data_IF_796391698249
#
_entry.id   IF_796391698249
#
_cell.length_a   1.000
_cell.length_b   1.000
_cell.length_c   1.000
_cell.angle_alpha   90.00
_cell.angle_beta   90.00
_cell.angle_gamma   90.00
#
_symmetry.space_group_name_H-M   'P 1'
#
loop_
_entity.id
_entity.type
_entity.pdbx_description
1 polymer ?
#
# COMPACT_ATOMS: atom_id res chain seq x y z
N UNK A 1 -8.26 5.58 -25.16
CA UNK A 1 -8.39 6.44 -24.59
C UNK A 1 -7.84 7.02 -23.94
N UNK A 2 -7.63 8.58 -24.43
CA UNK A 2 -7.51 10.28 -23.25
C UNK A 2 -7.60 10.01 -22.00
N UNK A 3 -7.12 10.19 -20.81
CA UNK A 3 -7.43 10.29 -19.71
C UNK A 3 -8.67 11.08 -19.86
N UNK A 4 -9.88 11.14 -19.07
CA UNK A 4 -10.71 12.48 -18.63
C UNK A 4 -10.86 11.63 -16.84
N UNK A 5 -10.73 13.31 -15.88
CA UNK A 5 -11.06 13.06 -14.97
C UNK A 5 -11.97 13.22 -14.28
N UNK A 6 -12.91 13.91 -15.55
CA UNK A 6 -14.28 14.39 -15.20
C UNK A 6 -15.16 12.92 -15.59
N UNK A 7 -14.48 12.10 -16.73
CA UNK A 7 -15.25 10.90 -17.10
C UNK A 7 -15.20 10.00 -15.89
N UNK A 8 -13.75 10.08 -15.85
CA UNK A 8 -13.56 8.92 -14.46
C UNK A 8 -14.35 9.13 -12.88
N UNK A 9 -14.15 10.25 -12.84
CA UNK A 9 -15.15 10.91 -11.59
C UNK A 9 -16.78 10.50 -11.77
N UNK A 10 -17.28 10.33 -12.83
CA UNK A 10 -18.31 9.60 -12.59
C UNK A 10 -18.77 8.52 -12.12
N UNK A 11 -17.58 7.39 -11.74
CA UNK A 11 -17.37 6.19 -11.89
C UNK A 11 -17.82 6.03 -10.52
N UNK A 12 -17.63 6.78 -9.38
CA UNK A 12 -17.51 7.27 -7.70
C UNK A 12 -19.17 7.67 -7.43
N UNK A 13 -19.98 6.82 -6.96
CA UNK A 13 -21.07 7.64 -6.31
C UNK A 13 -21.15 8.37 -4.97
N UNK A 14 -19.82 8.54 -4.34
CA UNK A 14 -19.35 9.43 -3.46
C UNK A 14 -19.84 11.00 -4.09
N UNK A 15 -19.87 11.18 -5.52
CA UNK A 15 -19.87 12.79 -6.17
C UNK A 15 -21.01 12.88 -6.26
N UNK A 16 -22.02 11.82 -6.27
CA UNK A 16 -24.11 11.96 -6.39
C UNK A 16 -24.08 12.57 -4.86
N UNK A 17 -23.55 12.68 -4.05
CA UNK A 17 -24.37 13.54 -2.71
C UNK A 17 -23.93 14.76 -2.76
N UNK A 18 -25.16 15.88 -1.96
CA UNK A 18 -25.56 17.04 -2.45
C UNK A 18 -24.36 17.48 -1.39
N UNK A 19 -23.51 16.92 -0.23
CA UNK A 19 -22.94 17.39 0.67
C UNK A 19 -21.45 15.90 0.65
N UNK A 20 -21.07 16.23 -0.64
CA UNK A 20 -19.93 14.98 -1.07
C UNK A 20 -18.71 16.72 0.00
N UNK A 21 -18.05 15.79 0.73
CA UNK A 21 -16.82 16.36 1.14
C UNK A 21 -15.88 16.57 -0.18
N UNK A 22 -15.15 17.57 0.07
CA UNK A 22 -13.99 17.53 -0.53
C UNK A 22 -12.44 16.29 -0.31
N UNK A 23 -12.30 15.66 -0.84
CA UNK A 23 -11.89 14.56 -0.57
C UNK A 23 -10.57 14.15 -0.64
N UNK A 24 -9.26 14.69 -0.10
CA UNK A 24 -8.01 14.44 -0.21
C UNK A 24 -7.03 14.05 0.34
N UNK A 25 -7.62 12.76 1.24
CA UNK A 25 -7.21 11.90 1.97
C UNK A 25 -6.84 10.49 1.53
N UNK A 26 -6.32 10.57 -0.52
CA UNK A 26 -6.57 9.26 -1.06
C UNK A 26 -5.30 8.15 -0.65
N UNK A 27 -3.90 9.20 -0.18
CA UNK A 27 -2.93 7.95 0.49
C UNK A 27 -3.31 6.93 1.89
N UNK A 28 -4.40 7.67 2.32
CA UNK A 28 -5.30 6.40 2.85
C UNK A 28 -5.95 5.79 3.12
N UNK A 29 -6.75 5.89 2.02
CA UNK A 29 -7.92 5.57 1.24
C UNK A 29 -8.38 6.07 0.22
N UNK A 30 -8.70 5.16 -1.35
CA UNK A 30 -9.38 5.79 -2.13
C UNK A 30 -10.60 5.50 -1.99
N UNK A 31 -11.95 6.47 -2.84
CA UNK A 31 -13.22 6.59 -2.82
C UNK A 31 -13.29 4.96 -3.72
N UNK A 32 -14.62 4.58 -3.75
CA UNK A 32 -14.88 3.33 -4.28
C UNK A 32 -15.79 3.36 -5.39
N UNK A 33 -15.57 2.99 -6.68
CA UNK A 33 -16.14 3.13 -7.60
C UNK A 33 -17.74 2.52 -7.85
N UNK A 34 -18.62 1.94 -8.44
CA UNK A 34 -20.10 2.02 -8.72
C UNK A 34 -19.92 0.30 -8.54
N UNK A 35 -18.71 -0.02 -10.00
CA UNK A 35 -18.94 -1.66 -9.98
C UNK A 35 -18.78 -2.50 -8.82
N UNK A 36 -17.74 -2.13 -7.53
CA UNK A 36 -17.66 -2.54 -6.56
C UNK A 36 -18.33 -2.99 -5.64
N UNK A 37 -19.33 -1.86 -5.41
CA UNK A 37 -20.67 -1.79 -4.89
C UNK A 37 -21.63 -3.17 -5.35
N UNK A 38 -21.45 -2.66 -7.11
CA UNK A 38 -22.49 -3.68 -7.60
C UNK A 38 -22.29 -4.80 -7.35
N UNK A 39 -20.80 -5.28 -7.51
CA UNK A 39 -20.51 -6.92 -7.47
C UNK A 39 -20.48 -7.52 -5.94
N UNK A 40 -20.16 -6.50 -5.00
CA UNK A 40 -20.40 -7.09 -3.69
C UNK A 40 -21.88 -7.54 -3.33
N UNK A 41 -22.76 -6.60 -3.73
CA UNK A 41 -24.23 -6.79 -3.19
C UNK A 41 -24.55 -7.78 -4.18
N UNK A 42 -24.65 -7.71 -5.27
CA UNK A 42 -24.76 -9.21 -6.10
C UNK A 42 -24.27 -11.03 -5.15
N UNK A 43 -22.96 -10.17 -4.89
CA UNK A 43 -22.27 -11.78 -4.21
C UNK A 43 -23.58 -12.01 -3.02
N UNK A 44 -23.52 -11.06 -1.98
CA UNK A 44 -24.75 -11.14 -1.31
C UNK A 44 -25.75 -11.57 -1.46
N UNK A 45 -26.21 -11.28 -2.59
CA UNK A 45 -27.90 -11.86 -3.49
C UNK A 45 -27.24 -13.30 -3.58
N UNK A 46 -26.46 -14.11 -3.83
CA UNK A 46 -25.67 -15.40 -3.96
C UNK A 46 -26.21 -16.14 -3.45
N UNK A 47 -25.60 -17.62 -3.33
CA UNK A 47 -25.97 -18.41 -2.79
C UNK A 47 -24.27 -18.64 -1.46
N UNK A 48 -23.50 -17.58 -2.24
CA UNK A 48 -22.12 -17.24 -1.41
C UNK A 48 -21.08 -17.73 -0.88
N UNK A 49 -20.70 -18.71 -1.74
CA UNK A 49 -19.97 -19.98 -1.92
C UNK A 49 -18.84 -19.79 -2.88
N UNK A 50 -17.58 -20.62 -2.41
CA UNK A 50 -16.98 -20.53 -3.41
C UNK A 50 -15.99 -22.16 -3.53
N UNK A 51 -15.42 -22.85 -4.53
CA UNK A 51 -14.91 -24.13 -4.63
C UNK A 51 -15.75 -25.35 -3.73
N UNK A 52 -17.35 -25.12 -3.86
CA UNK A 52 -17.79 -25.92 -2.96
C UNK A 52 -18.18 -27.15 -4.15
N UNK A 53 -19.66 -26.55 -4.71
CA UNK A 53 -20.11 -27.07 -5.48
C UNK A 53 -20.53 -26.62 -6.80
N UNK A 54 -21.41 -26.95 -7.98
CA UNK A 54 -21.75 -26.80 -8.97
C UNK A 54 -22.90 -25.46 -9.06
N UNK A 55 -23.35 -25.19 -8.15
CA UNK A 55 -23.64 -24.18 -7.51
C UNK A 55 -22.98 -22.62 -7.32
N UNK A 56 -22.12 -22.74 -7.04
CA UNK A 56 -20.92 -22.03 -6.49
C UNK A 56 -19.86 -21.45 -8.03
N UNK A 57 -20.25 -22.55 -9.24
CA UNK A 57 -19.02 -22.20 -9.90
C UNK A 57 -18.76 -20.73 -10.61
N UNK A 58 -20.02 -19.57 -10.84
CA UNK A 58 -19.87 -18.65 -11.08
C UNK A 58 -18.63 -17.91 -10.05
N UNK A 59 -19.28 -17.68 -9.00
CA UNK A 59 -18.80 -17.32 -8.10
C UNK A 59 -17.23 -17.74 -7.72
N UNK A 60 -16.97 -18.95 -7.75
CA UNK A 60 -15.67 -19.35 -7.63
C UNK A 60 -15.26 -19.09 -8.95
N UNK A 61 -15.30 -18.61 -10.66
CA UNK A 61 -14.81 -18.62 -11.62
C UNK A 61 -14.35 -16.92 -11.46
N UNK A 62 -15.29 -16.05 -10.88
CA UNK A 62 -14.98 -14.64 -10.30
C UNK A 62 -14.19 -14.20 -9.44
N UNK A 63 -14.05 -15.34 -8.42
CA UNK A 63 -12.96 -15.49 -7.55
C UNK A 63 -11.52 -15.67 -8.01
N UNK A 64 -11.48 -16.78 -9.04
CA UNK A 64 -9.87 -17.03 -9.39
C UNK A 64 -9.62 -15.87 -10.44
N UNK A 65 -10.73 -15.23 -11.38
CA UNK A 65 -10.44 -14.35 -12.07
C UNK A 65 -9.75 -12.85 -11.47
N UNK A 66 -10.05 -12.41 -10.25
CA UNK A 66 -9.39 -12.08 -9.38
C UNK A 66 -7.82 -12.00 -9.56
N UNK A 67 -7.62 -13.25 -9.29
CA UNK A 67 -6.62 -13.71 -8.66
C UNK A 67 -5.61 -13.82 -10.33
N UNK A 68 -6.44 -13.64 -11.52
CA UNK A 68 -5.85 -13.58 -12.72
C UNK A 68 -5.10 -11.99 -13.03
N UNK A 69 -5.95 -11.45 -12.51
CA UNK A 69 -6.11 -9.82 -12.48
C UNK A 69 -5.15 -9.50 -11.66
N UNK A 70 -4.68 -9.42 -10.61
CA UNK A 70 -3.69 -9.41 -9.55
C UNK A 70 -2.43 -9.77 -9.94
N UNK A 71 -2.35 -11.33 -10.66
CA UNK A 71 -1.08 -11.68 -11.41
C UNK A 71 -0.63 -10.93 -13.01
N UNK A 72 -1.63 -10.03 -13.40
CA UNK A 72 -1.60 -9.26 -14.43
C UNK A 72 -0.86 -7.88 -14.38
N UNK A 73 -1.60 -7.32 -13.31
CA UNK A 73 -1.21 -6.19 -12.55
C UNK A 73 -0.12 -6.12 -11.85
N UNK A 74 0.54 -6.84 -11.16
CA UNK A 74 2.44 -7.11 -10.63
C UNK A 74 3.26 -7.88 -11.65
N UNK A 75 2.50 -8.58 -12.98
CA UNK A 75 3.79 -9.30 -13.23
C UNK A 75 3.93 -10.11 -12.40
N UNK A 76 3.24 -11.13 -11.74
CA UNK A 76 3.25 -12.23 -10.75
C UNK A 76 3.91 -13.21 -11.61
N UNK A 77 4.56 -14.45 -11.13
CA UNK A 77 5.07 -15.50 -11.71
C UNK A 77 4.17 -16.46 -12.23
N UNK A 78 3.10 -16.53 -11.22
CA UNK A 78 2.37 -17.74 -11.59
C UNK A 78 0.50 -16.75 -10.27
N UNK A 79 -0.75 -17.65 -10.69
CA UNK A 79 -1.45 -16.95 -10.14
C UNK A 79 -1.65 -18.27 -8.64
N UNK A 80 -0.73 -19.07 -8.56
CA UNK A 80 -0.24 -19.88 -6.93
C UNK A 80 0.92 -18.86 -6.95
N UNK A 81 1.41 -17.77 -7.07
CA UNK A 81 2.16 -16.65 -6.10
C UNK A 81 1.16 -15.77 -5.75
N UNK A 82 -0.18 -15.51 -6.29
CA UNK A 82 -0.95 -14.74 -5.29
C UNK A 82 -1.98 -15.10 -4.40
N UNK A 83 -1.28 -14.75 -3.03
CA UNK A 83 -2.03 -14.97 -1.68
C UNK A 83 -3.09 -13.76 -1.16
N UNK A 84 -4.32 -14.31 -0.91
CA UNK A 84 -5.14 -13.37 -0.76
C UNK A 84 -4.94 -12.79 1.12
N UNK A 85 -4.60 -11.86 1.35
CA UNK A 85 -4.75 -11.31 2.93
C UNK A 85 -5.89 -10.41 3.15
N UNK A 86 -5.94 -10.09 4.79
CA UNK A 86 -6.73 -8.67 4.27
C UNK A 86 -6.23 -7.08 4.99
N UNK A 87 -4.77 -7.20 3.75
CA UNK A 87 -4.05 -6.16 3.95
C UNK A 87 -2.74 -6.29 3.93
N UNK A 88 -1.92 -5.26 3.68
CA UNK A 88 -0.16 -4.90 3.66
C UNK A 88 0.14 -5.61 5.12
N UNK A 89 -0.55 -4.71 6.29
CA UNK A 89 0.07 -5.51 7.25
C UNK A 89 -0.03 -6.93 7.50
N UNK A 90 -1.41 -7.50 7.27
CA UNK A 90 -1.69 -8.93 7.38
C UNK A 90 -0.24 -9.90 6.58
N UNK A 91 0.23 -9.24 4.65
CA UNK A 91 1.32 -9.57 4.21
C UNK A 91 2.31 -9.65 5.06
N UNK A 92 2.41 -8.83 5.19
CA UNK A 92 3.90 -8.29 6.06
C UNK A 92 4.04 -9.52 6.89
N UNK A 93 2.94 -9.94 7.98
CA UNK A 93 2.85 -10.45 9.31
C UNK A 93 3.05 -11.68 8.55
N UNK A 94 2.48 -12.09 7.59
CA UNK A 94 2.87 -13.43 6.68
C UNK A 94 4.02 -13.97 6.71
N UNK A 95 4.83 -13.18 6.12
CA UNK A 95 6.00 -13.04 5.41
C UNK A 95 7.06 -13.39 6.61
N UNK A 96 6.60 -12.43 8.08
CA UNK A 96 7.49 -12.63 9.04
C UNK A 96 8.03 -13.53 9.83
N UNK A 97 5.84 -14.02 9.98
CA UNK A 97 6.13 -15.12 10.88
C UNK A 97 6.49 -16.43 10.23
N UNK A 98 6.46 -16.37 9.03
CA UNK A 98 6.50 -17.82 7.92
C UNK A 98 8.30 -18.25 7.97
N UNK A 99 8.64 -16.83 8.28
CA UNK A 99 10.35 -17.18 8.06
C UNK A 99 11.22 -17.21 9.48
N UNK A 100 9.85 -17.26 10.35
CA UNK A 100 10.46 -17.80 12.10
C UNK A 100 11.85 -18.95 12.21
N UNK A 101 11.35 -20.13 11.41
CA UNK A 101 11.47 -21.11 11.29
C UNK A 101 13.50 -20.88 10.75
N UNK A 102 13.24 -19.64 10.22
CA UNK A 102 14.24 -20.01 9.03
C UNK A 102 15.52 -18.56 9.50
N UNK A 103 15.48 -17.93 10.77
CA UNK A 103 15.99 -16.88 11.75
C UNK A 103 16.69 -17.53 13.20
N UNK A 104 17.95 -17.20 13.47
CA UNK A 104 18.42 -17.33 13.87
C UNK A 104 18.93 -16.13 15.10
N UNK A 105 19.79 -16.59 16.17
CA UNK A 105 20.20 -15.55 17.15
C UNK A 105 21.43 -14.69 16.55
N UNK A 106 21.30 -13.49 15.98
CA UNK A 106 22.84 -12.99 15.69
C UNK A 106 22.33 -13.18 14.11
N UNK A 107 21.60 -13.50 13.00
CA UNK A 107 21.52 -13.04 11.98
C UNK A 107 20.64 -11.71 11.85
N UNK A 108 20.89 -11.09 10.94
CA UNK A 108 20.47 -9.69 10.14
C UNK A 108 19.39 -9.14 9.39
N UNK A 109 18.66 -8.41 10.10
CA UNK A 109 17.08 -8.01 8.93
C UNK A 109 17.58 -6.22 8.81
N UNK A 110 17.30 -5.96 8.01
CA UNK A 110 17.70 -4.54 7.35
C UNK A 110 16.16 -3.95 7.21
N UNK A 111 15.99 -2.97 7.69
CA UNK A 111 14.39 -1.91 7.27
C UNK A 111 15.11 -0.61 7.57
N UNK A 112 14.21 0.18 6.93
CA UNK A 112 14.28 1.83 7.16
C UNK A 112 13.57 2.53 7.81
N UNK A 113 14.31 3.94 7.82
CA UNK A 113 13.58 5.29 8.82
C UNK A 113 12.26 5.45 8.07
N UNK A 114 12.10 5.08 6.52
CA UNK A 114 11.28 5.51 5.93
C UNK A 114 9.89 4.72 5.68
N UNK A 115 10.08 3.53 6.36
CA UNK A 115 8.87 3.04 6.52
C UNK A 115 7.94 2.97 7.19
N UNK A 116 6.73 2.33 7.05
CA UNK A 116 5.16 2.50 7.82
C UNK A 116 5.50 1.31 8.98
N UNK A 117 4.76 1.81 9.58
CA UNK A 117 4.65 0.88 11.00
C UNK A 117 4.26 -0.49 10.87
N UNK A 118 3.32 -0.88 9.80
CA UNK A 118 3.08 -2.12 9.10
C UNK A 118 4.93 -3.05 8.77
N UNK A 119 5.67 -2.24 8.06
CA UNK A 119 7.23 -3.01 8.19
C UNK A 119 7.83 -2.64 9.03
N UNK A 120 8.23 -1.39 9.68
CA UNK A 120 8.95 -1.48 10.57
C UNK A 120 8.89 -1.88 11.84
N UNK A 121 7.41 -2.11 12.54
CA UNK A 121 7.25 -2.63 14.15
C UNK A 121 7.19 -4.38 13.75
N UNK A 122 6.95 -4.87 13.13
CA UNK A 122 6.50 -6.27 12.39
C UNK A 122 8.41 -6.83 12.46
N UNK A 123 9.47 -6.48 11.84
CA UNK A 123 10.66 -7.08 12.02
C UNK A 123 11.62 -6.83 13.16
N UNK A 124 11.34 -5.94 14.91
CA UNK A 124 11.52 -5.80 15.63
C UNK A 124 10.81 -6.24 16.42
N UNK A 125 9.81 -6.99 15.84
CA UNK A 125 8.62 -8.18 16.90
C UNK A 125 9.47 -9.60 16.74
N UNK A 126 10.13 -9.86 15.37
CA UNK A 126 10.55 -10.81 14.70
C UNK A 126 11.68 -10.94 15.54
N UNK A 127 12.83 -9.76 15.55
CA UNK A 127 14.26 -10.10 16.34
C UNK A 127 13.88 -10.21 17.49
N UNK A 128 13.16 -9.58 18.14
CA UNK A 128 12.97 -9.70 19.85
C UNK A 128 12.21 -11.20 20.04
N UNK A 129 11.79 -11.96 18.97
CA UNK A 129 11.34 -13.65 19.15
C UNK A 129 12.65 -14.42 18.78
N UNK A 130 13.68 -14.11 17.55
CA UNK A 130 14.71 -15.01 17.49
C UNK A 130 16.01 -14.88 17.59
N UNK A 131 16.29 -13.42 18.56
CA UNK A 131 17.66 -13.16 18.77
C UNK A 131 18.21 -12.20 17.53
N UNK A 132 17.72 -11.83 16.46
CA UNK A 132 18.21 -11.14 15.34
C UNK A 132 18.47 -9.80 15.19
N UNK A 133 19.23 -9.65 14.75
CA UNK A 133 19.71 -7.81 14.70
C UNK A 133 18.95 -7.10 13.87
N UNK A 134 18.26 -6.03 13.93
CA UNK A 134 17.92 -5.05 13.33
C UNK A 134 18.74 -3.54 12.82
N UNK A 135 19.27 -3.50 11.98
CA UNK A 135 20.01 -2.26 11.23
C UNK A 135 18.69 -1.92 10.21
N UNK A 136 18.25 -0.05 10.97
CA UNK A 136 17.68 0.81 10.55
C UNK A 136 18.58 1.42 9.25
N UNK A 137 18.04 1.46 8.28
CA UNK A 137 18.79 2.68 7.44
C UNK A 137 18.53 3.66 7.68
N UNK A 138 19.40 4.79 7.47
CA UNK A 138 18.73 6.30 7.31
C UNK A 138 18.65 6.82 5.95
N UNK A 139 17.71 8.11 6.13
CA UNK A 139 17.44 8.51 4.52
C UNK A 139 18.38 10.14 4.68
N UNK A 140 18.25 10.03 3.49
CA UNK A 140 19.38 11.35 3.02
C UNK A 140 18.37 12.77 3.00
N UNK A 141 18.83 13.66 2.78
CA UNK A 141 17.79 14.77 3.54
C UNK A 141 16.61 15.13 1.94
N UNK A 142 17.25 14.38 0.51
CA UNK A 142 16.12 14.10 -0.35
C UNK A 142 15.29 13.21 0.10
N UNK A 143 14.70 12.23 1.04
CA UNK A 143 14.24 11.27 1.64
C UNK A 143 14.27 10.03 0.61
N UNK A 144 15.36 9.98 0.02
CA UNK A 144 15.43 9.01 -0.31
C UNK A 144 16.31 7.50 0.79
N UNK A 145 16.56 6.49 0.61
CA UNK A 145 17.25 5.55 1.55
C UNK A 145 18.69 5.67 1.35
N UNK A 146 19.50 5.76 2.15
CA UNK A 146 21.00 5.65 2.20
C UNK A 146 21.62 4.32 1.41
N UNK A 147 22.04 4.09 0.55
CA UNK A 147 23.03 3.26 -0.69
C UNK A 147 23.93 2.83 0.29
N UNK A 148 24.76 4.31 0.52
CA UNK A 148 26.08 3.30 1.38
C UNK A 148 25.88 3.25 2.68
N UNK A 149 24.84 3.39 3.31
CA UNK A 149 24.71 2.46 4.88
C UNK A 149 23.90 1.47 4.29
N UNK A 150 23.33 0.93 3.21
CA UNK A 150 22.73 -0.61 2.85
C UNK A 150 24.04 -1.01 2.43
N UNK A 151 24.87 -0.84 1.75
CA UNK A 151 26.37 -1.53 1.54
C UNK A 151 26.94 -1.98 2.34
N UNK A 152 27.06 -1.23 3.34
CA UNK A 152 28.00 -1.06 4.56
C UNK A 152 27.22 -2.05 5.57
N UNK A 153 25.71 -2.45 5.64
CA UNK A 153 25.14 -3.27 6.43
C UNK A 153 24.71 -4.51 5.86
N UNK A 154 25.31 -4.52 4.63
CA UNK A 154 24.87 -6.19 4.19
C UNK A 154 25.95 -7.10 4.24
N UNK A 155 25.95 -8.03 4.80
CA UNK A 155 26.69 -8.83 5.58
C UNK A 155 26.08 -10.79 5.19
N UNK A 156 26.89 -11.46 4.76
CA UNK A 156 26.63 -13.11 4.76
C UNK A 156 25.92 -13.64 6.31
N UNK A 157 25.28 -13.12 6.81
CA UNK A 157 23.97 -12.75 7.73
C UNK A 157 22.99 -12.18 7.80
N UNK A 158 23.01 -11.11 6.83
CA UNK A 158 21.43 -10.66 6.27
C UNK A 158 20.82 -11.59 5.55
N UNK A 159 19.30 -11.93 6.30
CA UNK A 159 18.56 -13.06 5.67
C UNK A 159 17.39 -12.59 5.20
N UNK A 160 16.94 -11.47 5.51
CA UNK A 160 16.10 -10.16 5.04
C UNK A 160 16.51 -8.65 4.95
N UNK A 161 16.09 -8.35 3.89
CA UNK A 161 15.50 -6.42 3.53
C UNK A 161 14.45 -6.68 3.14
N UNK A 162 13.91 -5.50 4.18
CA UNK A 162 12.54 -5.11 3.97
C UNK A 162 12.70 -3.59 3.40
N UNK A 163 11.82 -2.85 1.92
CA UNK A 163 11.93 -2.07 1.68
C UNK A 163 10.47 -1.31 1.45
N UNK A 164 10.76 -0.43 1.97
CA UNK A 164 9.13 0.63 1.26
C UNK A 164 9.48 1.24 -0.40
N UNK A 165 8.06 0.91 -1.35
CA UNK A 165 8.92 1.37 -2.81
C UNK A 165 8.38 3.32 -2.54
N UNK A 166 7.30 3.16 -1.67
CA UNK A 166 6.78 4.69 -1.95
C UNK A 166 6.44 5.44 -0.66
N UNK A 167 6.98 6.46 0.15
CA UNK A 167 6.49 6.69 1.33
C UNK A 167 5.06 7.20 1.42
N UNK A 168 4.10 6.89 2.50
CA UNK A 168 3.04 7.47 2.64
C UNK A 168 2.94 8.89 3.30
N UNK A 169 4.33 9.62 3.62
CA UNK A 169 4.34 10.72 4.03
C UNK A 169 4.62 11.90 2.92
N UNK A 170 5.57 11.68 2.26
CA UNK A 170 6.04 13.06 1.20
C UNK A 170 5.69 12.55 -0.15
N UNK A 171 5.20 11.06 -0.17
CA UNK A 171 5.10 10.36 -1.58
C UNK A 171 6.45 10.00 -2.20
N UNK A 172 7.85 10.24 -1.56
CA UNK A 172 8.82 9.69 -2.38
C UNK A 172 8.98 8.11 -2.95
N UNK A 173 9.25 8.21 -3.65
CA UNK A 173 9.55 6.75 -4.50
C UNK A 173 10.94 6.24 -4.31
N UNK A 174 11.62 4.93 -3.90
CA UNK A 174 12.66 4.61 -3.05
C UNK A 174 12.72 3.97 -4.61
N UNK A 175 14.25 4.13 -4.75
CA UNK A 175 15.18 3.70 -6.13
C UNK A 175 14.97 2.02 -5.73
N UNK A 176 13.99 1.38 -5.46
CA UNK A 176 14.24 -0.05 -5.17
C UNK A 176 14.57 -0.97 -5.54
N UNK A 177 14.55 -0.95 -7.20
CA UNK A 177 15.17 -1.72 -7.97
C UNK A 177 16.93 -1.74 -8.07
N UNK A 178 16.79 -0.57 -7.92
CA UNK A 178 18.51 -0.55 -7.86
C UNK A 178 18.93 -0.83 -6.71
N UNK A 179 18.49 -1.04 -5.85
CA UNK A 179 18.30 -1.26 -4.25
C UNK A 179 18.28 -2.62 -3.97
N UNK A 180 17.89 -3.55 -4.47
CA UNK A 180 17.47 -4.56 -4.88
C UNK A 180 18.87 -5.34 -5.62
N UNK A 181 19.53 -5.08 -7.01
CA UNK A 181 20.85 -4.78 -7.63
C UNK A 181 21.60 -5.19 -6.86
N UNK A 182 21.66 -3.80 -5.31
CA UNK A 182 22.82 -4.09 -4.65
C UNK A 182 22.99 -5.54 -3.78
N UNK A 183 21.70 -5.39 -2.84
CA UNK A 183 21.50 -6.59 -2.18
C UNK A 183 21.74 -7.83 -2.94
N UNK A 184 21.59 -7.73 -3.86
CA UNK A 184 21.70 -9.27 -4.86
C UNK A 184 23.08 -9.68 -5.23
N UNK A 185 24.32 -8.63 -5.86
CA UNK A 185 25.34 -8.50 -5.67
C UNK A 185 26.29 -9.08 -4.70
N UNK A 186 25.71 -8.44 -2.83
CA UNK A 186 26.13 -8.60 -1.91
C UNK A 186 25.89 -9.32 -1.05
N UNK A 187 24.76 -10.19 -1.33
CA UNK A 187 24.00 -10.87 -0.47
C UNK A 187 23.01 -11.69 -0.96
N UNK A 188 22.83 -12.96 -0.33
CA UNK A 188 21.43 -13.46 -0.40
C UNK A 188 20.40 -13.68 0.32
N UNK A 189 20.10 -12.20 1.00
CA UNK A 189 19.06 -12.16 1.17
C UNK A 189 17.92 -12.10 0.78
N UNK A 190 16.62 -12.36 1.58
CA UNK A 190 15.38 -12.43 0.74
C UNK A 190 14.91 -10.60 0.63
N UNK A 191 14.19 -9.88 -0.01
CA UNK A 191 13.80 -8.97 -0.72
C UNK A 191 12.35 -8.97 -0.01
N UNK A 192 11.94 -7.68 0.54
CA UNK A 192 10.10 -7.69 0.64
C UNK A 192 9.99 -6.08 0.27
N UNK A 193 9.08 -6.16 -0.45
CA UNK A 193 8.70 -4.53 -0.86
C UNK A 193 7.76 -4.32 -0.45
N UNK A 194 7.15 -3.19 0.77
CA UNK A 194 6.10 -2.58 0.71
C UNK A 194 5.53 -1.70 -0.52
N UNK A 195 4.97 -2.20 -1.26
CA UNK A 195 4.08 -1.58 -2.42
C UNK A 195 2.95 -1.15 -1.60
N UNK A 196 2.37 -0.84 -0.71
CA UNK A 196 1.09 -0.23 -0.39
C UNK A 196 0.74 1.25 -0.70
N UNK A 197 2.02 1.91 -0.87
CA UNK A 197 1.59 3.02 -2.15
C UNK A 197 2.14 2.99 -3.35
N UNK A 198 2.95 2.75 -3.65
CA UNK A 198 3.28 2.57 -5.20
C UNK A 198 2.10 1.67 -6.39
N UNK A 199 1.90 0.73 -5.68
CA UNK A 199 0.64 -0.03 -6.55
C UNK A 199 -0.35 1.25 -7.31
N UNK A 200 -0.43 1.88 -6.49
CA UNK A 200 -1.62 2.81 -7.30
C UNK A 200 -1.08 4.19 -8.06
N UNK A 201 0.17 4.37 -8.19
CA UNK A 201 0.49 5.47 -8.78
C UNK A 201 1.97 4.87 -9.72
N UNK A 202 2.48 3.68 -9.65
CA UNK A 202 3.31 2.90 -10.66
C UNK A 202 3.27 1.76 -11.18
N UNK A 203 3.37 1.54 -12.45
CA UNK A 203 3.19 0.17 -13.31
C UNK A 203 4.19 -0.68 -12.63
N UNK A 204 4.46 -1.32 -11.42
CA UNK A 204 4.94 -2.82 -11.07
C UNK A 204 5.26 -3.78 -11.65
N UNK A 205 6.59 -4.25 -12.09
CA UNK A 205 6.75 -5.52 -12.91
C UNK A 205 7.85 -6.37 -11.97
N UNK A 206 7.11 -7.48 -10.98
CA UNK A 206 7.52 -8.20 -10.45
C UNK A 206 8.92 -8.86 -10.58
N UNK A 207 8.68 -9.64 -11.86
CA UNK A 207 9.93 -10.64 -12.44
C UNK A 207 11.01 -9.29 -12.62
N UNK A 208 10.74 -7.92 -12.86
CA UNK A 208 11.72 -7.11 -13.32
C UNK A 208 12.33 -6.63 -12.08
N UNK A 209 11.96 -6.54 -11.13
CA UNK A 209 12.09 -6.02 -9.67
C UNK A 209 13.08 -6.85 -8.84
N UNK A 210 13.14 -8.37 -9.11
CA UNK A 210 13.88 -8.94 -8.48
C UNK A 210 13.33 -9.38 -7.23
N UNK A 211 12.37 -8.97 -6.33
CA UNK A 211 11.87 -8.91 -5.50
C UNK A 211 11.66 -10.39 -5.11
N UNK A 212 11.41 -11.17 -3.73
CA UNK A 212 11.24 -11.92 -3.29
C UNK A 212 9.95 -12.20 -2.86
N UNK A 213 9.27 -11.08 -1.97
CA UNK A 213 7.54 -10.49 -1.88
C UNK A 213 7.34 -9.46 -1.99
N UNK A 214 6.39 -8.95 -2.13
CA UNK A 214 5.88 -7.84 -2.77
C UNK A 214 4.16 -7.80 -1.72
N UNK A 215 3.70 -6.79 -0.98
CA UNK A 215 2.97 -6.94 -0.23
C UNK A 215 2.22 -5.35 -0.90
N UNK A 216 0.94 -5.70 -0.55
CA UNK A 216 -0.04 -4.56 -0.97
C UNK A 216 -1.42 -4.36 -0.41
N UNK A 217 -2.35 -3.55 -0.38
CA UNK A 217 -3.87 -3.58 0.21
C UNK A 217 -4.35 -2.70 -1.03
N UNK A 218 -5.87 -3.48 -0.96
CA UNK A 218 -6.46 -3.02 -2.38
C UNK A 218 -7.08 -2.39 -2.20
N UNK A 219 -7.93 -1.51 -0.90
CA UNK A 219 -8.68 -0.12 -1.26
C UNK A 219 -7.50 0.93 -1.16
N UNK A 220 -5.89 0.88 -1.57
CA UNK A 220 -5.47 2.02 -2.00
C UNK A 220 -5.10 2.10 -3.55
N UNK A 221 -6.24 1.07 -4.14
CA UNK A 221 -6.30 1.13 -5.67
C UNK A 221 -7.66 0.30 -5.81
N UNK A 222 -8.77 1.41 -5.35
CA UNK A 222 -10.20 1.54 -5.56
C UNK A 222 -10.91 -0.06 -5.16
N UNK A 223 -9.91 -0.59 -4.56
CA UNK A 223 -10.62 -2.27 -4.04
C UNK A 223 -11.33 -1.77 -2.56
N UNK A 224 -11.70 -2.80 -2.29
CA UNK A 224 -12.07 -3.35 -0.85
C UNK A 224 -11.51 -2.82 0.43
N UNK A 225 -12.03 -2.44 1.61
CA UNK A 225 -10.93 -2.84 2.61
C UNK A 225 -10.84 -4.37 3.31
N UNK A 226 -10.16 -4.37 4.21
CA UNK A 226 -10.29 -5.62 4.46
C UNK A 226 -10.05 -6.99 3.41
N UNK A 227 -9.07 -6.44 2.30
CA UNK A 227 -8.77 -6.77 1.39
C UNK A 227 -7.32 -6.49 1.32
N UNK A 228 -6.25 -7.56 0.99
CA UNK A 228 -5.01 -6.96 0.38
C UNK A 228 -4.67 -8.20 -0.42
N UNK A 229 -3.09 -8.39 -0.93
CA UNK A 229 -2.23 -9.57 -1.67
C UNK A 229 -0.44 -9.38 -0.60
N UNK A 230 -0.15 -10.77 -0.95
CA UNK A 230 0.81 -11.04 -0.72
C UNK A 230 1.17 -11.53 -2.14
N UNK A 231 2.59 -11.51 -2.60
CA UNK A 231 2.90 -12.42 -3.94
C UNK A 231 4.33 -12.36 -4.00
N UNK A 232 4.85 -12.89 -4.83
CA UNK A 232 6.27 -13.32 -4.85
C UNK A 232 7.27 -14.33 -5.67
N UNK A 233 8.39 -14.32 -5.77
CA UNK A 233 8.48 -15.52 -6.16
C UNK A 233 8.30 -16.93 -5.21
N UNK A 234 7.71 -18.08 -6.05
CA UNK A 234 6.73 -19.36 -5.62
C UNK A 234 8.09 -20.04 -4.73
N UNK A 235 9.56 -20.33 -4.80
CA UNK A 235 10.65 -20.77 -4.23
C UNK A 235 10.55 -19.83 -2.68
N UNK A 236 10.16 -19.16 -2.64
CA UNK A 236 10.45 -17.59 -1.63
C UNK A 236 9.09 -18.02 -0.79
N UNK A 237 7.79 -17.92 -1.76
CA UNK A 237 6.91 -18.16 -0.82
C UNK A 237 6.46 -19.80 -0.14
N UNK A 238 7.34 -20.61 -0.93
CA UNK A 238 7.24 -21.79 -0.33
C UNK A 238 8.22 -21.95 0.85
N UNK A 239 9.30 -21.45 1.19
CA UNK A 239 9.69 -21.38 2.50
C UNK A 239 8.84 -20.98 3.28
N UNK A 240 7.58 -20.15 3.25
CA UNK A 240 7.11 -19.61 4.38
C UNK A 240 5.92 -21.07 5.16
N UNK A 241 6.24 -20.66 6.63
CA UNK A 241 5.41 -21.48 7.36
C UNK A 241 3.59 -21.07 7.42
N UNK A 242 3.02 -21.57 7.01
CA UNK A 242 1.19 -20.69 7.35
C UNK A 242 1.00 -19.85 8.84
N UNK A 243 0.73 -18.39 8.74
CA UNK A 243 0.72 -17.90 10.05
C UNK A 243 -1.12 -18.38 10.60
N UNK A 244 -1.74 -18.94 9.89
CA UNK A 244 -2.91 -19.43 10.65
C UNK A 244 -3.32 -21.05 9.63
N UNK A 245 -3.75 -21.53 10.67
CA UNK A 245 -4.16 -23.51 10.39
C UNK A 245 -6.06 -23.83 10.27
N UNK A 246 -6.23 -24.54 9.40
CA UNK A 246 -7.66 -24.58 9.71
C UNK A 246 -8.12 -25.07 8.21
N UNK A 247 -9.33 -25.22 7.71
CA UNK A 247 -9.97 -25.79 6.45
C UNK A 247 -9.35 -25.02 5.41
N UNK A 248 -9.37 -25.11 4.78
CA UNK A 248 -9.15 -25.01 3.08
C UNK A 248 -7.57 -25.50 2.96
N UNK A 249 -7.00 -25.38 3.72
CA UNK A 249 -5.11 -25.34 3.26
C UNK A 249 -4.56 -26.02 3.67
N UNK A 250 -5.75 -27.23 3.74
CA UNK A 250 -4.91 -28.35 4.36
C UNK A 250 -5.51 -29.71 2.59
N UNK A 251 -4.70 -30.59 2.27
CA UNK A 251 -4.98 -31.59 1.10
C UNK A 251 -5.55 -32.79 1.68
N UNK A 252 -5.07 -33.00 3.22
CA UNK A 252 -4.86 -34.24 3.98
C UNK A 252 -4.99 -34.31 5.23
N UNK A 253 -5.78 -35.07 5.83
CA UNK A 253 -5.58 -35.01 7.37
C UNK A 253 -6.38 -36.45 7.66
N UNK A 254 -5.36 -37.01 8.78
CA UNK A 254 -5.97 -38.14 9.79
C UNK A 254 -5.35 -37.82 10.83
N UNK A 255 -5.63 -39.11 12.10
CA UNK A 255 -5.36 -38.76 13.15
C UNK A 255 -3.52 -38.27 14.02
N UNK A 256 -2.93 -39.17 12.49
CA UNK A 256 -1.31 -39.02 12.55
C UNK A 256 -0.89 -38.17 11.76
N UNK A 257 -1.89 -37.82 10.93
CA UNK A 257 -0.44 -36.67 9.65
C UNK A 257 -1.73 -35.93 9.02
N UNK A 258 -0.92 -34.35 8.93
CA UNK A 258 -1.53 -33.70 8.30
C UNK A 258 -0.17 -33.36 6.69
N UNK A 259 -0.97 -32.85 5.79
CA UNK A 259 -0.63 -32.53 4.51
C UNK A 259 -1.36 -31.28 4.25
N UNK A 260 -0.65 -30.09 3.63
CA UNK A 260 -0.78 -28.64 3.39
C UNK A 260 -1.78 -28.71 1.92
N UNK A 261 -1.99 -28.34 1.62
CA UNK A 261 -2.39 -27.97 0.19
C UNK A 261 -1.20 -27.11 -0.24
N UNK A 262 -1.36 -27.44 -1.88
CA UNK A 262 -0.31 -26.61 -2.35
C UNK A 262 -0.72 -25.29 -2.22
N UNK A 263 0.51 -24.29 -2.86
CA UNK A 263 0.37 -22.45 -3.23
C UNK A 263 -1.06 -22.58 -3.95
N UNK A 264 -1.67 -21.61 -3.81
CA UNK A 264 -1.65 -19.94 -2.79
C UNK A 264 -3.07 -20.79 -1.43
N UNK A 265 -2.97 -21.68 -1.33
CA UNK A 265 -4.01 -22.26 -0.11
C UNK A 265 -3.69 -22.53 0.84
N UNK A 266 -1.85 -22.93 0.77
CA UNK A 266 -1.60 -23.62 1.86
C UNK A 266 -1.76 -21.87 3.12
N UNK A 267 -1.05 -20.59 2.50
CA UNK A 267 -1.46 -19.76 3.15
C UNK A 267 -3.00 -18.97 3.16
N UNK A 268 -3.88 -20.07 2.74
CA UNK A 268 -4.68 -18.50 2.63
C UNK A 268 -6.12 -19.89 3.83
N UNK A 269 -6.09 -19.60 4.96
CA UNK A 269 -6.89 -21.02 5.86
C UNK A 269 -7.67 -20.26 5.97
N UNK A 270 -9.28 -21.19 6.59
CA UNK A 270 -10.48 -20.87 6.19
C UNK A 270 -11.28 -20.04 4.95
N UNK A 271 -12.04 -19.90 5.46
CA UNK A 271 -13.34 -19.42 4.53
C UNK A 271 -12.98 -17.77 4.45
N UNK A 272 -12.40 -17.30 2.94
CA UNK A 272 -11.56 -16.19 2.91
C UNK A 272 -12.92 -15.23 2.82
N UNK A 273 -12.22 -13.75 2.41
CA UNK A 273 -13.27 -12.70 2.77
C UNK A 273 -13.61 -12.85 0.51
N UNK A 274 -14.48 -13.31 0.70
CA UNK A 274 -14.97 -13.63 -0.66
C UNK A 274 -15.85 -12.68 -1.40
N UNK A 275 -16.64 -11.85 -1.12
CA UNK A 275 -17.34 -10.80 -1.33
C UNK A 275 -16.09 -9.65 -1.78
N UNK A 276 -15.06 -9.39 -0.93
CA UNK A 276 -14.41 -8.36 -1.11
C UNK A 276 -13.20 -8.94 -2.12
N UNK A 277 -12.88 -9.92 -2.76
CA UNK A 277 -12.08 -10.34 -3.89
C UNK A 277 -13.27 -10.26 -4.81
N UNK A 278 -14.60 -11.19 -5.00
CA UNK A 278 -15.31 -10.71 -6.27
C UNK A 278 -15.28 -9.64 -6.40
N UNK A 279 -15.76 -8.34 -5.18
CA UNK A 279 -15.58 -6.88 -5.97
C UNK A 279 -14.50 -6.73 -6.10
N UNK A 280 -13.68 -6.65 -5.97
CA UNK A 280 -11.98 -6.49 -5.88
C UNK A 280 -11.58 -7.18 -7.68
N UNK A 281 -12.32 -8.31 -8.24
CA UNK A 281 -12.20 -8.41 -9.81
C UNK A 281 -12.93 -7.39 -10.34
N UNK A 282 -13.90 -7.19 -9.88
CA UNK A 282 -14.92 -5.90 -10.81
C UNK A 282 -14.19 -4.53 -10.78
N UNK A 283 -13.22 -4.03 -9.85
CA UNK A 283 -12.80 -3.14 -9.85
C UNK A 283 -11.24 -3.38 -10.59
N UNK A 284 -10.60 -4.38 -11.16
CA UNK A 284 -9.65 -5.12 -11.46
C UNK A 284 -9.78 -4.60 -13.12
N UNK A 285 -11.07 -5.25 -13.60
CA UNK A 285 -11.27 -5.45 -14.75
C UNK A 285 -11.99 -3.95 -15.59
N UNK A 286 -12.78 -3.23 -14.72
CA UNK A 286 -12.61 -1.64 -14.89
C UNK A 286 -11.69 -0.77 -14.57
N UNK A 287 -10.51 -0.92 -13.99
CA UNK A 287 -9.28 -0.40 -13.93
C UNK A 287 -8.72 -0.95 -15.21
N UNK A 288 -8.56 -1.66 -16.43
CA UNK A 288 -8.02 -2.15 -16.72
C UNK A 288 -7.82 -1.63 -18.03
N UNK A 289 -9.29 -0.80 -18.22
CA UNK A 289 -9.11 0.20 -19.48
C UNK A 289 -8.58 1.03 -19.45
N UNK A 290 -7.85 1.73 -18.03
CA UNK A 290 -7.37 2.85 -17.84
C UNK A 290 -5.35 2.94 -17.89
N UNK A 291 -4.71 3.58 -18.78
CA UNK A 291 -3.84 3.91 -18.21
C UNK A 291 -2.94 4.46 -16.53
N UNK A 292 -2.31 3.93 -16.05
CA UNK A 292 -1.61 4.15 -14.48
C UNK A 292 -1.06 5.47 -14.97
N UNK A 293 -0.38 5.40 -15.67
CA UNK A 293 0.55 6.56 -15.95
C UNK A 293 -0.16 8.30 -16.14
N UNK A 294 -1.30 7.71 -17.29
CA UNK A 294 -2.29 8.95 -17.95
C UNK A 294 -2.95 9.69 -16.42
N UNK A 295 -3.51 8.50 -15.56
CA UNK A 295 -4.20 8.67 -14.44
C UNK A 295 -3.23 9.62 -13.08
N UNK A 296 -2.08 8.97 -13.36
CA UNK A 296 -1.28 9.71 -12.31
C UNK A 296 -0.65 11.01 -12.72
N UNK A 297 -0.58 11.47 -14.07
CA UNK A 297 0.04 12.79 -14.55
C UNK A 297 -1.26 13.78 -13.98
N UNK A 298 -2.76 13.47 -14.05
CA UNK A 298 -3.51 14.64 -13.14
C UNK A 298 -3.59 14.48 -11.68
N UNK A 299 -3.20 13.55 -11.04
CA UNK A 299 -2.90 13.66 -9.60
C UNK A 299 -1.76 14.51 -9.07
N UNK A 300 -0.78 14.25 -9.76
CA UNK A 300 0.48 15.19 -9.68
C UNK A 300 0.56 16.54 -10.31
N UNK A 301 -0.14 16.89 -11.03
CA UNK A 301 -0.36 17.89 -11.68
C UNK A 301 -1.29 18.92 -10.78
N UNK A 302 -2.05 18.31 -10.02
CA UNK A 302 -2.56 19.07 -9.13
C UNK A 302 -2.15 19.31 -7.95
N UNK A 303 -1.18 18.04 -7.35
CA UNK A 303 -0.32 18.18 -5.95
C UNK A 303 0.59 19.36 -6.52
N UNK A 304 1.63 19.55 -7.61
CA UNK A 304 2.02 20.47 -7.96
C UNK A 304 1.52 21.32 -8.27
N UNK A 305 0.13 21.69 -8.67
CA UNK A 305 0.01 23.44 -8.08
C UNK A 305 -0.30 23.55 -6.84
N UNK A 306 -0.69 22.50 -5.79
CA UNK A 306 -0.78 23.13 -5.27
C UNK A 306 0.15 23.38 -3.94
N UNK A 307 1.50 22.52 -4.34
CA UNK A 307 2.99 22.82 -3.73
C UNK A 307 3.00 23.97 -4.10
N UNK A 308 2.79 24.50 -5.52
CA UNK A 308 3.28 26.38 -5.77
C UNK A 308 2.60 27.36 -5.36
N UNK A 309 1.26 26.93 -5.17
CA UNK A 309 0.60 27.84 -3.92
C UNK A 309 0.96 27.62 -2.71
N UNK A 310 1.13 27.07 -1.80
CA UNK A 310 1.54 26.78 -0.42
C UNK A 310 2.84 27.18 -0.09
N UNK A 311 3.75 27.46 -0.93
CA UNK A 311 5.24 27.97 -1.26
C UNK A 311 5.24 29.32 -0.88
N UNK A 312 4.01 29.97 -1.58
CA UNK A 312 3.63 31.48 -1.19
C UNK A 312 3.53 31.99 0.04
N UNK A 313 3.22 30.89 0.96
CA UNK A 313 2.93 31.37 2.34
C UNK A 313 4.59 31.31 2.92
N UNK A 314 4.61 32.11 3.60
CA UNK A 314 6.42 32.26 4.52
C UNK A 314 6.39 31.14 5.51
N UNK A 315 5.47 30.85 6.04
CA UNK A 315 5.53 30.66 7.29
C UNK A 315 5.11 28.89 6.90
N UNK A 316 4.73 28.48 5.66
CA UNK A 316 4.51 26.73 5.23
C UNK A 316 5.61 26.57 4.84
N UNK A 317 6.27 25.73 5.48
CA UNK A 317 7.44 24.57 5.34
C UNK A 317 6.76 23.32 4.67
N UNK A 318 7.19 23.09 3.12
CA UNK A 318 7.05 21.49 2.56
C UNK A 318 7.61 20.59 2.94
N UNK A 319 7.55 18.87 2.40
CA UNK A 319 8.23 18.12 2.55
C UNK A 319 7.98 17.31 1.07
N UNK A 320 8.66 17.69 0.04
CA UNK A 320 8.36 17.76 -1.33
C UNK A 320 9.46 16.82 -1.64
N UNK A 321 8.69 15.53 -2.23
CA UNK A 321 10.01 14.57 -2.97
C UNK A 321 10.47 15.18 -4.08
N UNK A 322 11.58 14.47 -4.14
CA UNK A 322 12.64 14.39 -4.88
C UNK A 322 12.25 14.16 -6.85
N UNK A 323 10.83 13.48 -6.78
CA UNK A 323 10.44 13.05 -7.98
C UNK A 323 8.85 13.70 -7.76
N UNK A 324 8.31 14.11 -8.88
CA UNK A 324 6.67 14.09 -9.05
C UNK A 324 5.92 12.96 -8.28
N UNK A 325 5.08 13.78 -7.52
CA UNK A 325 4.41 12.60 -6.37
C UNK A 325 2.69 13.72 -6.11
N UNK A 326 1.62 12.61 -6.61
CA UNK A 326 0.41 13.14 -6.05
C UNK A 326 0.13 13.75 -4.27
N UNK A 327 0.73 13.10 -3.45
CA UNK A 327 1.48 13.54 -2.51
C UNK A 327 1.38 14.69 -2.12
N UNK A 328 1.06 15.72 -0.48
CA UNK A 328 1.66 17.00 -0.62
C UNK A 328 1.56 16.84 1.45
N UNK A 329 2.80 17.05 1.62
CA UNK A 329 3.34 17.33 3.15
C UNK A 329 3.42 18.16 3.50
N UNK A 330 2.71 19.12 4.73
CA UNK A 330 3.31 20.64 4.67
C UNK A 330 2.73 20.64 6.53
N UNK A 331 3.60 22.03 6.61
CA UNK A 331 3.07 22.28 8.03
C UNK A 331 3.13 23.77 8.30
N UNK A 332 2.37 24.71 8.81
CA UNK A 332 2.70 26.06 8.87
C UNK A 332 3.25 26.02 10.47
N UNK A 333 4.46 27.09 10.23
CA UNK A 333 5.26 27.15 12.10
C UNK A 333 5.02 27.77 12.68
N UNK A 334 3.77 28.66 12.28
CA UNK A 334 3.01 29.80 13.21
C UNK A 334 1.37 29.19 13.89
N UNK A 335 1.10 27.77 13.59
CA UNK A 335 -0.11 27.39 13.62
C UNK A 335 0.11 26.51 13.79
N UNK A 336 -0.96 25.67 15.08
CA UNK A 336 -0.83 24.06 15.74
C UNK A 336 -1.52 23.28 13.93
N UNK A 337 -1.27 22.32 13.41
CA UNK A 337 -1.27 21.35 12.58
C UNK A 337 -2.61 20.64 12.79
N UNK A 338 -3.25 20.32 14.02
CA UNK A 338 -4.55 19.56 14.20
C UNK A 338 -5.63 20.80 14.78
N UNK A 339 -5.36 22.01 14.66
CA UNK A 339 -6.19 22.98 14.48
C UNK A 339 -6.83 23.20 13.26
N UNK A 340 -5.68 23.74 12.63
CA UNK A 340 -5.74 24.06 10.72
C UNK A 340 -6.56 22.45 10.65
N UNK A 341 -6.03 21.50 10.73
CA UNK A 341 -6.83 20.04 10.15
C UNK A 341 -8.51 20.11 10.71
N UNK A 342 -8.78 20.47 12.01
CA UNK A 342 -10.11 20.74 12.49
C UNK A 342 -11.11 21.50 11.58
N UNK A 343 -10.46 22.98 11.57
CA UNK A 343 -11.12 23.98 10.51
C UNK A 343 -11.40 23.26 9.40
N UNK A 344 -9.90 23.13 8.52
CA UNK A 344 -10.85 22.59 7.28
C UNK A 344 -11.69 21.38 7.03
N UNK A 345 -11.84 20.60 8.03
CA UNK A 345 -12.66 19.46 8.00
C UNK A 345 -14.25 20.20 8.16
N UNK A 346 -14.00 21.30 8.93
CA UNK A 346 -15.88 21.73 8.86
C UNK A 346 -15.75 22.98 7.84
N UNK A 347 -14.97 23.03 7.27
CA UNK A 347 -15.63 23.43 5.53
C UNK A 347 -15.21 22.63 4.99
N UNK A 348 -15.70 21.18 4.90
CA UNK A 348 -15.88 20.08 4.09
C UNK A 348 -14.38 19.94 3.64
N UNK A 349 -12.99 19.94 4.16
CA UNK A 349 -12.05 19.42 3.39
C UNK A 349 -11.24 17.99 4.08
N UNK A 350 -11.36 16.64 3.37
CA UNK A 350 -11.12 15.97 3.88
C UNK A 350 -9.51 15.81 3.23
N UNK A 351 -8.77 16.13 4.39
CA UNK A 351 -7.50 15.78 4.74
C UNK A 351 -6.66 14.75 6.13
N UNK A 352 -5.55 14.47 5.82
CA UNK A 352 -4.83 13.52 6.81
C UNK A 352 -3.66 14.92 8.02
N UNK A 353 -3.89 14.91 8.89
CA UNK A 353 -3.35 15.17 10.23
C UNK A 353 -3.12 14.31 11.42
N UNK A 354 -1.41 14.20 11.48
CA UNK A 354 -0.69 13.24 12.31
C UNK A 354 0.29 12.96 11.72
N UNK A 355 0.89 11.42 12.46
CA UNK A 355 2.10 10.92 12.63
C UNK A 355 2.06 9.88 11.41
N UNK A 356 1.40 9.67 10.14
CA UNK A 356 0.93 8.91 9.13
C UNK A 356 1.85 7.29 9.62
N UNK A 357 1.31 6.97 10.61
CA UNK A 357 2.28 5.52 10.85
C UNK A 357 3.52 5.17 10.62
N UNK A 358 4.25 6.51 10.30
CA UNK A 358 5.77 6.56 10.07
C UNK A 358 6.41 7.83 11.05
N UNK A 359 6.69 7.46 12.31
CA UNK A 359 6.89 8.54 13.69
C UNK A 359 8.37 8.47 13.03
N UNK A 360 9.80 7.50 12.96
CA UNK A 360 10.66 7.60 12.56
C UNK A 360 11.27 8.24 11.46
N UNK A 361 9.77 8.26 10.40
CA UNK A 361 10.22 8.84 9.12
C UNK A 361 9.97 10.97 9.51
N UNK A 362 8.66 10.91 10.85
CA UNK A 362 8.58 12.18 11.15
C UNK A 362 9.57 12.90 11.93
N UNK A 363 10.06 12.01 12.77
CA UNK A 363 11.43 12.61 13.44
C UNK A 363 12.68 12.60 12.81
N UNK A 364 12.71 12.24 11.43
CA UNK A 364 13.83 12.77 10.45
C UNK A 364 13.69 14.44 9.59
N UNK A 365 12.04 14.37 9.68
CA UNK A 365 11.74 16.00 9.17
C UNK A 365 11.80 16.71 10.03
N UNK A 366 11.98 16.45 12.09
CA UNK A 366 11.56 17.18 12.47
C UNK A 366 10.82 17.39 12.90
N UNK A 367 9.66 16.91 12.53
CA UNK A 367 7.88 16.94 12.76
C UNK A 367 7.44 16.50 13.80
N UNK A 368 6.63 16.66 14.63
CA UNK A 368 5.59 15.76 15.40
C UNK A 368 4.33 15.18 14.57
N UNK A 369 3.96 15.84 13.56
CA UNK A 369 3.01 15.65 13.09
C UNK A 369 3.02 16.56 11.84
N UNK A 370 2.16 15.90 10.62
CA UNK A 370 2.31 16.89 9.14
C UNK A 370 0.53 17.49 8.92
N UNK A 371 0.40 18.06 8.08
CA UNK A 371 -1.02 17.62 7.09
C UNK A 371 -0.24 17.13 5.90
N UNK A 372 -1.33 16.57 5.66
CA UNK A 372 -0.90 15.54 4.28
C UNK A 372 -2.24 15.51 3.41
N UNK A 373 -1.96 16.20 2.41
CA UNK A 373 -3.13 15.91 0.74
C UNK A 373 -2.44 14.71 0.01
N UNK A 374 -3.29 14.33 -0.37
CA UNK A 374 -3.14 13.27 -1.63
C UNK A 374 -4.17 13.05 -2.74
N UNK A 375 -3.52 13.48 -4.20
CA UNK A 375 -4.59 13.59 -4.82
C UNK A 375 -5.07 11.87 -5.73
N UNK A 376 -6.09 11.91 -6.02
CA UNK A 376 -6.22 10.82 -6.99
C UNK A 376 -6.71 10.84 -8.48
N UNK A 377 -7.13 10.63 -9.47
CA UNK A 377 -7.21 10.55 -10.53
C UNK A 377 -8.59 11.37 -11.09
N UNK A 378 -9.48 11.02 -9.71
CA UNK A 378 -10.69 11.94 -9.89
C UNK A 378 -10.78 12.93 -9.28
N UNK A 379 -9.86 13.68 -8.89
CA UNK A 379 -9.43 15.14 -8.41
C UNK A 379 -9.28 15.96 -9.45
N UNK A 380 -10.27 17.16 -9.15
CA UNK A 380 -10.18 18.25 -10.48
C UNK A 380 -9.58 19.43 -9.88
N UNK A 381 -9.63 20.35 -10.51
CA UNK A 381 -9.08 21.33 -10.32
C UNK A 381 -9.79 22.55 -9.43
N UNK A 382 -11.78 22.45 -9.15
CA UNK A 382 -11.93 22.95 -8.25
C UNK A 382 -11.64 22.31 -6.90
N UNK A 383 -11.30 21.56 -6.71
CA UNK A 383 -10.74 20.63 -5.24
C UNK A 383 -9.68 21.30 -5.23
N UNK A 384 -9.03 21.50 -5.39
CA UNK A 384 -7.67 22.62 -5.52
C UNK A 384 -7.91 24.16 -4.78
N UNK A 385 -9.15 24.54 -5.81
CA UNK A 385 -9.63 26.06 -5.38
C UNK A 385 -10.42 25.94 -3.83
N UNK A 386 -11.33 25.07 -3.94
CA UNK A 386 -11.97 24.63 -2.43
C UNK A 386 -10.80 24.53 -1.01
N UNK A 387 -10.10 24.15 -1.12
CA UNK A 387 -9.27 23.70 -0.04
C UNK A 387 -8.38 25.03 -0.19
N UNK A 388 -7.93 26.28 -1.18
CA UNK A 388 -7.46 27.24 -0.73
C UNK A 388 -8.56 28.07 -0.07
N UNK A 389 -9.04 28.07 -0.62
CA UNK A 389 -10.35 29.08 0.25
C UNK A 389 -10.62 28.80 1.53
N UNK A 390 -10.49 27.46 1.85
CA UNK A 390 -10.92 27.04 3.30
C UNK A 390 -9.39 27.54 3.93
N UNK A 391 -8.15 26.92 3.54
CA UNK A 391 -6.93 27.55 4.19
C UNK A 391 -7.15 28.95 4.47
N UNK A 392 -7.05 29.67 3.84
CA UNK A 392 -7.29 31.10 3.85
C UNK A 392 -7.99 31.37 5.42
N UNK A 393 -9.67 31.25 5.23
CA UNK A 393 -10.48 31.34 6.25
C UNK A 393 -9.80 31.04 7.35
N UNK A 394 -9.36 29.65 7.28
CA UNK A 394 -8.88 28.92 8.62
C UNK A 394 -7.98 29.31 9.07
N UNK A 395 -6.47 29.97 8.36
CA UNK A 395 -5.78 30.74 8.94
C UNK A 395 -5.99 32.14 9.41
N UNK A 396 -6.90 32.68 8.47
CA UNK A 396 -7.76 34.36 9.55
C UNK A 396 -7.80 33.44 11.12
N UNK A 397 -8.57 32.68 10.86
CA UNK A 397 -9.18 32.68 12.44
C UNK A 397 -7.77 32.01 13.53
N UNK A 398 -6.93 31.45 13.02
CA UNK A 398 -5.98 30.38 13.94
C UNK A 398 -5.02 31.83 14.11
N UNK A 399 -4.66 33.31 13.29
CA UNK A 399 -3.79 33.80 13.75
C UNK A 399 -4.59 35.56 14.27
#
# INVERSE_FOLDING_TARGET
>A
MHFDPLIFRQDFPYFTHEKAVIYLDNAATTLKPQCLIEATVAFYQSAGSVHRSQYDEKQTALYEQARRWVKQLIHAESEQAVIWTSGTTQAINTVANGLLPHLNAGDEIIISEADHHANFVTWHQVAKKTGAIIHVLPILDNWLIDTNALLQKLSPRTKLVALNFASNVTGTLQPVKQLIELIRAESSALVLVDAAQAISHIKINLAELDADFIAFSAHKIYGPTGLGVLSGKLDALNLLQPLQYGGKMISKVSKQHITFAELPYRLEAGTPNIAAVIGFNAVLEWSSQWEIGEMEENAVRLAEMTRQRLSSYQQCKLFNSPQPSSVVSFVFEDVNAFDLATLLAEQNIALRVGEHCAQPYLARLGQAATLRLSFAPYNIDSDVEAFFKALEKSLELLR
#
